data_IF_233280313190
#
_entry.id   IF_233280313190
#
_cell.length_a   1.000
_cell.length_b   1.000
_cell.length_c   1.000
_cell.angle_alpha   90.00
_cell.angle_beta   90.00
_cell.angle_gamma   90.00
#
_symmetry.space_group_name_H-M   'P 1'
#
loop_
_entity.id
_entity.type
_entity.pdbx_description
1 polymer ?
#
# COMPACT_ATOMS: atom_id res chain seq x y z
N UNK A 1 -35.53 -11.47 -1.60
CA UNK A 1 -34.03 -11.65 -2.01
C UNK A 1 -33.06 -10.42 -2.02
N UNK A 2 -32.43 -10.14 -0.76
CA UNK A 2 -31.35 -9.19 -1.38
C UNK A 2 -30.66 -9.56 -2.21
N UNK A 3 -30.71 -8.27 -3.64
CA UNK A 3 -29.15 -9.07 -4.33
C UNK A 3 -27.91 -8.99 -3.87
N UNK A 4 -27.09 -9.81 -4.29
CA UNK A 4 -25.85 -10.46 -3.88
C UNK A 4 -24.91 -8.47 -4.54
N UNK A 5 -24.60 -8.15 -3.68
CA UNK A 5 -23.54 -6.92 -4.20
C UNK A 5 -22.73 -7.05 -5.56
N UNK A 6 -22.81 -6.69 -6.32
CA UNK A 6 -21.33 -6.85 -6.99
C UNK A 6 -20.35 -6.22 -6.71
N UNK A 7 -19.14 -6.92 -6.70
CA UNK A 7 -17.88 -6.98 -6.65
C UNK A 7 -17.15 -6.29 -7.17
N UNK A 8 -16.46 -4.93 -8.16
CA UNK A 8 -15.70 -4.52 -9.34
C UNK A 8 -13.98 -4.60 -8.51
N UNK A 9 -13.56 -5.67 -9.31
CA UNK A 9 -12.22 -6.13 -8.86
C UNK A 9 -11.27 -5.40 -9.97
N UNK A 10 -9.96 -4.41 -9.68
CA UNK A 10 -9.32 -4.04 -10.13
C UNK A 10 -7.81 -4.13 -10.84
N UNK A 11 -7.83 -4.39 -11.28
CA UNK A 11 -6.31 -5.68 -11.81
C UNK A 11 -5.27 -3.94 -13.12
N UNK A 12 -4.32 -3.47 -12.86
CA UNK A 12 -3.59 -2.92 -13.35
C UNK A 12 -2.76 -4.24 -14.01
N UNK A 13 -1.89 -4.67 -15.30
CA UNK A 13 -0.81 -4.69 -15.79
C UNK A 13 0.22 -4.04 -16.27
N UNK A 14 1.06 -3.92 -16.01
CA UNK A 14 2.16 -3.61 -17.09
C UNK A 14 3.43 -5.07 -16.67
N UNK A 15 4.07 -5.25 -18.07
CA UNK A 15 5.26 -6.36 -18.26
C UNK A 15 5.01 -7.63 -16.97
N UNK A 16 4.06 -7.96 -16.82
CA UNK A 16 4.18 -9.26 -15.41
C UNK A 16 4.10 -10.36 -15.86
N UNK A 17 4.18 -10.80 -17.25
CA UNK A 17 3.84 -12.24 -17.91
C UNK A 17 4.08 -13.84 -17.13
N UNK A 18 5.07 -13.50 -16.30
CA UNK A 18 5.53 -14.17 -15.59
C UNK A 18 4.48 -14.43 -14.17
N UNK A 19 3.75 -13.52 -13.71
CA UNK A 19 2.82 -13.89 -12.34
C UNK A 19 1.40 -13.47 -12.86
N UNK A 20 0.53 -12.96 -13.77
CA UNK A 20 -0.28 -12.34 -14.06
C UNK A 20 -1.45 -14.25 -14.35
N UNK A 21 -1.07 -14.89 -14.94
CA UNK A 21 -1.91 -15.75 -14.73
C UNK A 21 -2.12 -16.46 -13.27
N UNK A 22 -1.26 -16.85 -12.04
CA UNK A 22 -1.34 -16.96 -10.76
C UNK A 22 -2.49 -15.89 -10.37
N UNK A 23 -2.54 -14.08 -10.53
CA UNK A 23 -3.19 -13.38 -10.40
C UNK A 23 -4.82 -14.21 -10.60
N UNK A 24 -4.65 -14.22 -11.87
CA UNK A 24 -5.90 -14.35 -12.78
C UNK A 24 -6.57 -15.52 -11.90
N UNK A 25 -5.89 -16.65 -12.18
CA UNK A 25 -6.46 -17.85 -11.55
C UNK A 25 -6.86 -17.95 -10.08
N UNK A 26 -6.47 -16.82 -8.99
CA UNK A 26 -7.18 -16.71 -7.66
C UNK A 26 -8.09 -15.57 -8.08
N UNK A 27 -8.60 -15.00 -8.77
CA UNK A 27 -9.56 -13.90 -8.88
C UNK A 27 -10.49 -14.65 -9.10
N UNK A 28 -10.53 -15.72 -10.14
CA UNK A 28 -11.70 -15.73 -10.79
C UNK A 28 -12.35 -17.57 -10.09
N UNK A 29 -11.31 -17.87 -9.26
CA UNK A 29 -11.48 -18.97 -8.81
C UNK A 29 -12.33 -18.43 -7.06
N UNK A 30 -12.65 -17.17 -7.01
CA UNK A 30 -12.92 -16.50 -6.08
C UNK A 30 -14.37 -17.49 -5.54
N UNK A 31 -14.07 -18.28 -4.07
CA UNK A 31 -15.77 -18.24 -3.81
C UNK A 31 -17.23 -17.22 -3.90
N UNK A 32 -16.77 -16.25 -3.67
CA UNK A 32 -17.76 -15.52 -3.83
C UNK A 32 -17.70 -15.07 -5.93
N UNK A 33 -18.77 -15.14 -6.25
CA UNK A 33 -19.12 -15.39 -7.49
C UNK A 33 -19.59 -14.06 -8.34
N UNK A 34 -20.28 -13.17 -7.80
CA UNK A 34 -21.08 -11.71 -8.48
C UNK A 34 -19.59 -10.91 -8.67
N UNK A 35 -18.89 -11.07 -9.30
CA UNK A 35 -18.05 -10.27 -9.64
C UNK A 35 -17.80 -9.73 -10.84
N UNK A 36 -17.28 -8.53 -10.86
CA UNK A 36 -16.64 -7.95 -12.64
C UNK A 36 -15.22 -7.28 -12.08
N UNK A 37 -14.33 -7.97 -13.24
CA UNK A 37 -13.04 -8.11 -13.03
C UNK A 37 -13.00 -7.31 -14.38
N UNK A 38 -12.32 -5.80 -13.95
CA UNK A 38 -11.88 -5.24 -14.97
C UNK A 38 -9.86 -4.84 -15.06
N UNK A 39 -9.44 -6.01 -15.99
CA UNK A 39 -8.23 -5.84 -16.59
C UNK A 39 -7.77 -4.47 -17.04
N UNK A 40 -6.55 -3.63 -16.68
CA UNK A 40 -6.12 -2.52 -17.30
C UNK A 40 -4.58 -2.81 -18.13
N UNK A 41 -4.29 -3.31 -19.41
CA UNK A 41 -2.92 -3.55 -19.51
C UNK A 41 -2.54 -1.97 -19.89
N UNK A 42 -1.61 -2.01 -19.15
CA UNK A 42 -1.22 -0.35 -19.31
C UNK A 42 0.38 -0.05 -20.64
N UNK A 43 -0.15 -0.95 -21.35
CA UNK A 43 1.14 -0.79 -22.53
C UNK A 43 1.57 -1.82 -22.50
N UNK A 44 1.55 -3.21 -21.93
CA UNK A 44 2.69 -3.95 -21.60
C UNK A 44 3.37 -4.53 -22.93
N UNK A 45 4.94 -5.19 -23.08
CA UNK A 45 5.22 -4.62 -24.22
C UNK A 45 6.08 -6.53 -23.62
N UNK A 46 5.20 -7.45 -23.18
CA UNK A 46 5.90 -8.94 -23.07
C UNK A 46 4.25 -9.51 -23.11
N UNK A 47 3.98 -11.29 -22.96
CA UNK A 47 3.08 -11.15 -23.28
C UNK A 47 1.59 -11.20 -22.21
N UNK A 48 1.75 -10.28 -21.46
CA UNK A 48 0.87 -9.68 -20.53
C UNK A 48 -0.94 -9.48 -21.02
N UNK A 49 -0.45 -8.38 -22.03
CA UNK A 49 -1.95 -8.14 -22.47
C UNK A 49 -2.05 -9.71 -23.55
N UNK A 50 -1.57 -10.33 -24.02
CA UNK A 50 -2.31 -11.19 -24.89
C UNK A 50 -2.66 -12.30 -23.36
N UNK A 51 -2.14 -12.65 -22.23
CA UNK A 51 -2.58 -13.32 -21.20
C UNK A 51 -3.98 -12.96 -20.77
N UNK A 52 -4.09 -11.69 -21.15
CA UNK A 52 -5.74 -10.84 -19.63
C UNK A 52 -6.47 -11.66 -21.02
N UNK A 53 -6.06 -11.26 -22.48
CA UNK A 53 -7.24 -11.87 -23.60
C UNK A 53 -7.70 -13.21 -23.36
N UNK A 54 -6.67 -13.67 -23.34
CA UNK A 54 -7.06 -15.33 -23.14
C UNK A 54 -8.02 -15.50 -21.73
N UNK A 55 -7.70 -14.88 -20.79
CA UNK A 55 -8.54 -14.92 -19.60
C UNK A 55 -9.70 -14.60 -19.59
N UNK A 56 -10.06 -13.64 -20.52
CA UNK A 56 -11.55 -12.94 -20.79
C UNK A 56 -12.30 -13.50 -21.99
N UNK A 57 -11.32 -13.94 -22.96
CA UNK A 57 -12.12 -15.61 -23.28
C UNK A 57 -12.85 -16.63 -22.77
N UNK A 58 -11.83 -16.79 -21.87
CA UNK A 58 -12.76 -18.21 -21.09
C UNK A 58 -13.98 -17.77 -19.93
N UNK A 59 -13.40 -16.83 -19.37
CA UNK A 59 -14.52 -16.06 -18.37
C UNK A 59 -15.46 -14.38 -18.42
N UNK A 60 -16.70 -14.61 -18.90
CA UNK A 60 -17.41 -13.72 -19.14
C UNK A 60 -17.61 -12.48 -17.97
N UNK A 61 -16.74 -12.46 -17.16
CA UNK A 61 -16.59 -12.02 -15.99
C UNK A 61 -15.39 -10.57 -15.98
N UNK A 62 -14.58 -11.04 -17.14
CA UNK A 62 -13.48 -9.88 -17.17
C UNK A 62 -13.97 -9.37 -18.36
N UNK A 63 -13.20 -7.88 -18.30
CA UNK A 63 -13.29 -7.01 -19.31
C UNK A 63 -11.76 -6.51 -19.32
N UNK A 64 -10.68 -6.87 -20.35
CA UNK A 64 -9.57 -6.43 -20.78
C UNK A 64 -9.86 -5.11 -21.16
N UNK A 65 -8.80 -3.87 -20.91
CA UNK A 65 -8.70 -2.57 -21.76
C UNK A 65 -7.13 -2.45 -21.67
N UNK A 66 -7.37 -2.27 -22.90
CA UNK A 66 -5.58 -1.96 -23.46
C UNK A 66 -4.91 -0.54 -23.60
N UNK A 67 -3.98 0.27 -22.69
CA UNK A 67 -4.12 1.97 -23.36
C UNK A 67 -2.82 1.61 -23.40
N UNK A 68 -2.07 3.12 -23.84
CA UNK A 68 -0.86 3.68 -23.70
C UNK A 68 -0.68 3.40 -22.33
N UNK A 69 0.96 3.42 -21.81
CA UNK A 69 1.84 3.42 -20.18
C UNK A 69 1.42 4.52 -19.61
N UNK A 70 0.47 4.28 -18.92
CA UNK A 70 0.52 6.28 -18.09
C UNK A 70 0.82 5.49 -16.13
N UNK A 71 0.84 5.03 -16.18
CA UNK A 71 1.48 3.78 -14.33
C UNK A 71 0.38 3.40 -13.98
N UNK A 72 0.27 2.74 -13.06
CA UNK A 72 -0.29 1.93 -12.24
C UNK A 72 -1.56 3.19 -11.91
N UNK A 73 -1.35 4.17 -11.47
CA UNK A 73 -2.57 5.32 -11.29
C UNK A 73 -3.33 5.28 -12.12
N UNK A 74 -3.06 5.91 -13.16
CA UNK A 74 -3.57 6.06 -14.72
C UNK A 74 -4.74 4.53 -15.12
N UNK A 75 -3.91 3.43 -14.78
CA UNK A 75 -4.83 1.90 -15.09
C UNK A 75 -5.74 2.11 -14.10
N UNK A 76 -5.41 2.26 -12.93
CA UNK A 76 -6.70 2.43 -11.57
C UNK A 76 -7.52 3.23 -11.72
N UNK A 77 -7.39 4.21 -12.53
CA UNK A 77 -8.48 5.03 -12.61
C UNK A 77 -9.46 4.89 -13.77
N UNK A 78 -8.60 4.52 -14.77
CA UNK A 78 -9.93 3.93 -16.11
C UNK A 78 -10.38 3.10 -15.63
N UNK A 79 -9.89 1.85 -14.72
CA UNK A 79 -10.72 0.82 -14.13
C UNK A 79 -11.87 1.22 -13.21
N UNK A 80 -11.63 2.27 -12.45
CA UNK A 80 -12.60 2.71 -11.66
C UNK A 80 -13.64 4.02 -12.75
N UNK A 81 -13.24 4.41 -13.57
CA UNK A 81 -14.97 5.55 -14.32
C UNK A 81 -15.51 4.06 -15.10
N UNK A 82 -15.07 3.02 -15.06
CA UNK A 82 -15.87 1.79 -15.67
C UNK A 82 -16.26 0.89 -15.46
N UNK A 83 -16.10 0.57 -13.81
CA UNK A 83 -17.20 0.62 -12.78
C UNK A 83 -18.71 0.69 -12.94
N UNK A 84 -19.28 -0.63 -13.08
CA UNK A 84 -20.61 -1.07 -13.37
C UNK A 84 -21.24 0.25 -12.67
N UNK A 85 -22.40 1.22 -12.74
CA UNK A 85 -23.54 2.29 -12.10
C UNK A 85 -24.12 1.73 -11.67
N UNK A 86 -23.96 1.51 -10.39
CA UNK A 86 -24.65 0.68 -9.52
C UNK A 86 -23.42 -0.60 -8.62
N UNK A 87 -22.89 -0.63 -8.94
CA UNK A 87 -21.78 -1.61 -8.38
C UNK A 87 -21.78 -0.74 -7.23
N UNK A 88 -21.69 -1.98 -5.80
CA UNK A 88 -21.80 -1.29 -4.80
C UNK A 88 -20.10 -1.72 -4.22
N UNK A 89 -19.46 -2.58 -4.51
CA UNK A 89 -17.94 -2.75 -3.86
C UNK A 89 -16.76 -2.55 -4.62
N UNK A 90 -15.54 -2.29 -4.73
CA UNK A 90 -14.37 -2.37 -5.47
C UNK A 90 -13.43 -2.47 -4.80
N UNK A 91 -12.08 -3.47 -5.27
CA UNK A 91 -11.08 -4.22 -4.76
C UNK A 91 -10.16 -3.33 -6.18
N UNK A 92 -8.62 -3.58 -4.93
CA UNK A 92 -7.30 -3.85 -6.10
C UNK A 92 -6.84 -5.02 -6.09
N UNK A 93 -5.94 -5.54 -7.31
CA UNK A 93 -4.92 -6.25 -6.73
C UNK A 93 -4.08 -6.02 -7.86
N UNK A 94 -2.65 -6.23 -7.16
CA UNK A 94 -1.46 -6.27 -7.85
C UNK A 94 -1.59 -7.18 -8.75
N UNK A 95 -1.22 -7.34 -10.53
CA UNK A 95 -0.92 -8.06 -11.10
C UNK A 95 0.00 -9.49 -11.11
N UNK A 96 0.96 -8.88 -9.91
CA UNK A 96 2.62 -9.66 -9.47
C UNK A 96 1.95 -10.64 -8.04
N UNK A 97 0.57 -10.14 -7.56
CA UNK A 97 0.25 -11.03 -6.21
C UNK A 97 -0.98 -11.59 -6.40
N UNK A 98 -1.58 -12.49 -5.47
CA UNK A 98 -2.76 -13.30 -5.38
C UNK A 98 -3.32 -13.02 -4.31
N UNK A 99 -4.57 -14.22 -4.28
CA UNK A 99 -5.37 -14.06 -3.39
C UNK A 99 -5.60 -15.33 -2.78
N UNK A 100 -5.98 -15.67 -1.39
CA UNK A 100 -7.09 -16.70 -0.84
C UNK A 100 -8.10 -16.74 -1.39
N UNK A 101 -8.98 -18.04 -2.11
CA UNK A 101 -10.16 -18.31 -2.50
C UNK A 101 -11.49 -17.76 -1.82
N UNK A 102 -10.99 -17.93 -0.58
CA UNK A 102 -12.41 -17.01 0.41
C UNK A 102 -11.83 -15.66 0.86
N UNK A 103 -11.45 -14.67 0.01
CA UNK A 103 -10.65 -13.19 0.15
C UNK A 103 -12.29 -12.17 0.23
N UNK A 104 -12.52 -12.45 -1.04
CA UNK A 104 -13.81 -11.48 -1.00
C UNK A 104 -15.26 -12.14 -0.20
N UNK A 105 -15.38 -13.38 -0.18
CA UNK A 105 -16.75 -13.66 0.63
C UNK A 105 -16.20 -13.05 2.11
N UNK A 106 -14.93 -13.57 2.63
CA UNK A 106 -14.58 -13.23 3.94
C UNK A 106 -14.58 -11.55 4.61
N UNK A 107 -14.40 -10.63 3.32
CA UNK A 107 -14.44 -8.96 3.54
C UNK A 107 -15.55 -8.87 3.44
N UNK A 108 -16.76 -9.42 2.61
CA UNK A 108 -17.99 -9.14 2.57
C UNK A 108 -18.82 -9.57 3.64
N UNK A 109 -18.84 -10.57 4.51
CA UNK A 109 -19.09 -11.11 5.87
C UNK A 109 -18.61 -10.13 6.91
N UNK A 110 -17.17 -9.27 6.78
CA UNK A 110 -16.93 -8.41 7.53
C UNK A 110 -17.85 -7.24 7.49
N UNK A 111 -17.99 -7.05 6.01
CA UNK A 111 -18.83 -5.86 5.79
C UNK A 111 -20.47 -5.48 6.35
N UNK A 112 -21.22 -7.12 6.60
CA UNK A 112 -22.32 -7.13 6.60
C UNK A 112 -22.67 -7.58 7.58
N UNK A 113 -21.36 -7.70 8.74
CA UNK A 113 -21.38 -8.28 10.03
C UNK A 113 -21.29 -6.79 10.60
N UNK A 114 -20.24 -5.93 10.45
CA UNK A 114 -20.25 -4.81 10.83
C UNK A 114 -20.82 -3.57 10.46
N UNK A 115 -21.69 -3.48 9.41
CA UNK A 115 -22.26 -2.54 8.63
C UNK A 115 -20.65 -1.61 7.91
N UNK A 116 -20.01 -1.64 7.78
CA UNK A 116 -19.14 -1.34 7.35
C UNK A 116 -18.31 -0.62 5.80
N UNK A 117 -18.12 0.07 6.34
CA UNK A 117 -17.81 1.28 4.05
C UNK A 117 -16.30 0.22 3.66
N UNK A 118 -15.84 -0.06 4.42
CA UNK A 118 -14.18 -0.95 4.42
C UNK A 118 -14.17 -1.75 5.03
N UNK A 119 -13.69 -3.22 4.59
CA UNK A 119 -13.50 -4.19 5.27
C UNK A 119 -11.51 -4.53 4.76
N UNK A 120 -10.74 -4.96 5.89
CA UNK A 120 -9.82 -4.98 5.84
C UNK A 120 -9.10 -6.81 5.86
N UNK A 121 -7.82 -7.17 5.45
CA UNK A 121 -7.26 -8.71 5.55
C UNK A 121 -6.17 -7.94 6.05
N UNK A 122 -4.96 -9.14 6.45
CA UNK A 122 -3.61 -9.25 6.73
C UNK A 122 -3.20 -9.68 4.97
N UNK A 123 -2.21 -9.16 5.03
CA UNK A 123 -1.20 -8.92 3.67
C UNK A 123 0.06 -10.16 4.32
N UNK A 124 0.15 -11.37 3.77
CA UNK A 124 1.33 -12.00 3.60
C UNK A 124 2.00 -11.88 2.74
N UNK A 125 3.49 -11.34 3.10
CA UNK A 125 4.46 -11.11 2.15
C UNK A 125 5.38 -12.47 1.89
N UNK A 126 5.47 -12.83 0.73
CA UNK A 126 5.54 -14.06 0.21
C UNK A 126 7.56 -13.85 -0.54
N UNK A 127 8.18 -14.44 0.03
CA UNK A 127 9.80 -14.39 -0.71
C UNK A 127 9.78 -14.99 -1.60
N UNK A 128 11.31 -14.91 -2.77
CA UNK A 128 11.23 -16.20 -3.73
C UNK A 128 12.10 -17.23 -3.05
N UNK A 129 12.66 -17.54 -2.04
CA UNK A 129 12.56 -18.64 -0.91
C UNK A 129 11.47 -19.40 -0.75
N UNK A 130 10.85 -18.83 -0.68
CA UNK A 130 9.51 -19.56 -0.46
C UNK A 130 9.08 -19.32 1.16
N UNK A 131 10.12 -18.96 1.65
CA UNK A 131 9.74 -18.26 3.12
C UNK A 131 8.32 -17.06 3.20
N UNK A 132 7.60 -16.73 3.91
CA UNK A 132 6.35 -16.28 4.48
C UNK A 132 6.01 -15.76 5.43
N UNK A 133 6.30 -14.32 5.40
CA UNK A 133 5.92 -13.61 6.70
C UNK A 133 4.28 -12.70 6.37
N UNK A 134 3.79 -13.06 7.74
CA UNK A 134 2.51 -12.50 7.85
C UNK A 134 2.24 -10.90 8.58
N UNK A 135 1.75 -10.19 8.08
CA UNK A 135 1.91 -9.11 8.45
C UNK A 135 0.83 -8.31 9.15
N UNK A 136 0.56 -7.69 10.21
CA UNK A 136 -0.34 -7.57 11.65
C UNK A 136 -0.32 -8.42 12.67
N UNK A 137 -0.44 -8.40 13.70
CA UNK A 137 -0.44 -9.62 14.82
C UNK A 137 -1.96 -9.04 15.74
N UNK A 138 -2.95 -8.88 14.88
CA UNK A 138 -4.12 -8.96 15.29
C UNK A 138 -4.23 -10.67 15.51
N UNK A 139 -5.32 -10.50 16.55
CA UNK A 139 -6.09 -11.89 16.84
C UNK A 139 -7.40 -11.81 16.46
N UNK A 140 -8.04 -10.58 16.64
CA UNK A 140 -9.79 -10.65 16.16
C UNK A 140 -9.89 -9.80 15.19
N UNK A 141 -11.12 -9.62 14.60
CA UNK A 141 -11.32 -8.34 13.96
C UNK A 141 -11.20 -7.04 14.88
N UNK A 142 -11.36 -5.75 14.23
CA UNK A 142 -11.53 -4.78 15.23
C UNK A 142 -12.41 -3.81 14.14
N UNK A 143 -13.16 -3.38 14.70
CA UNK A 143 -14.22 -2.48 14.22
C UNK A 143 -14.31 -0.98 14.79
N UNK A 144 -13.83 0.11 14.01
CA UNK A 144 -13.45 1.48 13.95
C UNK A 144 -15.04 2.06 13.34
N UNK A 145 -15.46 3.00 14.30
CA UNK A 145 -16.73 3.47 13.25
C UNK A 145 -16.51 5.13 13.73
N UNK A 146 -17.17 6.16 13.08
CA UNK A 146 -16.96 7.78 13.34
C UNK A 146 -16.11 8.20 14.66
N UNK A 147 -16.93 7.69 15.94
CA UNK A 147 -16.57 7.90 17.42
C UNK A 147 -14.74 7.58 17.39
N UNK A 148 -14.47 6.20 16.66
CA UNK A 148 -13.18 5.70 16.83
C UNK A 148 -12.41 6.11 16.15
N UNK A 149 -12.62 7.17 14.81
CA UNK A 149 -11.58 7.44 13.75
C UNK A 149 -10.46 7.94 13.75
N UNK A 150 -10.48 8.85 14.60
CA UNK A 150 -9.07 9.63 15.71
C UNK A 150 -8.38 8.49 15.62
N UNK A 151 -8.45 7.40 16.87
CA UNK A 151 -7.95 6.18 17.21
C UNK A 151 -7.31 5.71 15.89
N UNK A 152 -7.84 5.30 15.13
CA UNK A 152 -7.70 4.42 13.46
C UNK A 152 -6.64 5.25 12.97
N UNK A 153 -6.94 6.61 12.39
CA UNK A 153 -6.05 7.47 12.37
C UNK A 153 -4.74 7.28 12.82
N UNK A 154 -4.60 7.60 13.79
CA UNK A 154 -3.80 7.20 14.89
C UNK A 154 -2.88 6.23 14.84
N UNK A 155 -3.22 4.80 14.28
CA UNK A 155 -3.29 3.62 14.33
C UNK A 155 -2.49 3.00 12.88
N UNK A 156 -3.09 4.08 12.27
CA UNK A 156 -2.88 4.05 10.82
C UNK A 156 -0.97 4.74 11.01
N UNK A 157 -1.20 6.39 11.01
CA UNK A 157 0.31 7.11 11.41
C UNK A 157 1.23 6.01 11.70
N UNK A 158 0.95 5.26 13.09
CA UNK A 158 2.00 4.73 14.13
C UNK A 158 1.94 3.54 13.01
N UNK A 159 1.55 3.03 11.86
CA UNK A 159 1.97 1.90 11.38
C UNK A 159 1.34 0.19 12.21
N UNK A 160 0.35 0.53 12.84
CA UNK A 160 0.64 -0.12 13.89
C UNK A 160 -0.87 -1.58 13.03
N UNK A 161 -1.79 -1.13 13.18
CA UNK A 161 -2.78 -2.01 12.20
C UNK A 161 -3.82 -1.91 10.69
N UNK A 162 -3.24 -0.61 10.60
CA UNK A 162 -3.53 -0.32 8.94
C UNK A 162 -2.78 -0.08 8.38
N UNK A 163 -2.65 -0.20 6.93
CA UNK A 163 -1.60 -0.42 6.02
C UNK A 163 -1.97 0.74 4.87
N UNK A 164 -1.35 1.27 4.08
CA UNK A 164 -1.87 2.35 3.16
C UNK A 164 -1.79 1.55 1.60
N UNK A 165 -1.69 0.52 1.42
CA UNK A 165 -1.79 -0.60 0.65
C UNK A 165 -3.26 -0.26 0.56
N UNK A 166 -3.85 -0.33 -0.93
CA UNK A 166 -4.86 -0.39 -1.45
C UNK A 166 -5.86 -1.68 -1.86
N UNK A 167 -5.19 -2.80 -1.93
CA UNK A 167 -5.20 -4.09 -2.34
C UNK A 167 -5.54 -5.09 -1.22
N UNK A 168 -5.18 -4.78 -0.27
CA UNK A 168 -5.68 -5.78 0.87
C UNK A 168 -6.99 -5.72 1.48
N UNK A 169 -7.62 -4.55 1.00
CA UNK A 169 -9.25 -3.96 0.79
C UNK A 169 -10.64 -4.55 0.17
N UNK A 170 -11.23 -4.35 0.61
CA UNK A 170 -12.81 -4.65 0.15
C UNK A 170 -13.75 -3.27 0.37
N UNK A 171 -13.91 -1.80 -0.56
CA UNK A 171 -14.02 -0.93 -0.63
C UNK A 171 -15.90 -0.35 -0.89
N UNK A 172 -16.37 -0.01 0.07
CA UNK A 172 -17.58 0.79 -0.64
C UNK A 172 -17.15 1.60 -1.91
N UNK A 173 -17.56 1.12 -3.00
CA UNK A 173 -17.31 2.28 -4.61
C UNK A 173 -17.96 3.58 -4.22
N UNK A 174 -18.70 4.00 -3.40
CA UNK A 174 -19.22 5.33 -3.08
C UNK A 174 -17.78 6.14 -2.62
N UNK A 175 -17.16 5.79 -2.05
CA UNK A 175 -15.96 6.38 -1.15
C UNK A 175 -14.83 7.10 -2.71
N UNK A 176 -14.73 6.51 -3.44
CA UNK A 176 -13.83 6.93 -4.54
C UNK A 176 -14.54 7.93 -5.38
N UNK A 177 -15.71 8.13 -4.98
CA UNK A 177 -16.51 9.41 -5.73
C UNK A 177 -16.00 11.13 -5.85
N UNK A 178 -15.61 11.23 -6.89
CA UNK A 178 -15.05 12.51 -7.53
C UNK A 178 -13.18 12.41 -6.53
N UNK A 179 -12.96 10.92 -5.85
CA UNK A 179 -11.33 10.76 -6.05
C UNK A 179 -11.08 9.93 -7.06
N UNK A 180 -9.04 10.37 -7.14
CA UNK A 180 -8.31 9.24 -8.02
C UNK A 180 -7.31 10.07 -7.70
N UNK A 181 -6.31 8.26 -7.83
CA UNK A 181 -5.26 7.84 -7.98
C UNK A 181 -4.21 8.89 -8.48
N UNK A 182 -3.87 10.16 -7.54
CA UNK A 182 -2.73 10.80 -8.36
C UNK A 182 -1.70 10.29 -9.70
N UNK A 183 -2.37 11.08 -10.95
CA UNK A 183 -1.03 10.27 -11.70
C UNK A 183 0.05 10.76 -11.61
N UNK A 184 1.16 10.31 -12.49
CA UNK A 184 2.96 10.10 -12.76
C UNK A 184 3.69 10.41 -11.29
N UNK A 185 2.57 10.19 -10.29
CA UNK A 185 3.38 10.20 -9.02
C UNK A 185 3.15 8.34 -8.03
N UNK A 186 4.79 8.62 -7.41
CA UNK A 186 5.04 7.02 -6.51
C UNK A 186 4.28 7.42 -5.15
N UNK A 187 3.96 6.62 -4.89
CA UNK A 187 3.31 6.07 -3.23
C UNK A 187 2.05 6.96 -3.59
N UNK A 188 1.20 6.63 -4.25
CA UNK A 188 -0.24 7.26 -4.71
C UNK A 188 -1.19 6.39 -3.79
N UNK A 189 -0.86 5.25 -3.08
CA UNK A 189 -1.72 4.13 -2.35
C UNK A 189 -1.53 5.16 -0.92
N UNK A 190 -0.17 6.10 -0.49
CA UNK A 190 -0.04 6.77 0.78
C UNK A 190 -1.00 8.56 0.62
N UNK A 191 -0.64 8.21 -0.42
CA UNK A 191 -1.70 9.86 -0.81
C UNK A 191 -3.26 9.84 -0.72
N UNK A 192 -3.90 8.73 -1.04
CA UNK A 192 -5.24 8.35 -1.16
C UNK A 192 -5.50 8.07 -0.08
N UNK A 193 -5.08 6.86 0.94
CA UNK A 193 -5.66 6.57 1.92
C UNK A 193 -6.26 7.02 2.96
N UNK A 194 -5.39 8.06 3.35
CA UNK A 194 -6.04 9.26 4.36
C UNK A 194 -7.17 9.45 4.19
N UNK A 195 -7.53 10.13 2.90
CA UNK A 195 -8.66 10.64 2.63
C UNK A 195 -9.79 9.80 2.14
N UNK A 196 -9.65 8.53 1.90
CA UNK A 196 -10.88 7.24 1.97
C UNK A 196 -11.39 6.94 3.75
N UNK A 197 -9.82 7.23 4.31
CA UNK A 197 -10.25 6.74 5.44
C UNK A 197 -11.02 8.10 6.45
N UNK A 198 -10.99 9.17 6.20
CA UNK A 198 -11.67 10.00 6.22
C UNK A 198 -13.14 10.17 6.06
N UNK A 199 -13.64 9.63 4.66
CA UNK A 199 -14.62 9.37 4.46
C UNK A 199 -15.45 8.25 4.83
N UNK A 200 -14.49 7.27 5.12
CA UNK A 200 -15.71 5.93 5.59
C UNK A 200 -16.22 6.33 6.78
N UNK A 201 -17.51 5.76 7.23
CA UNK A 201 -18.08 5.84 8.49
C UNK A 201 -17.49 4.69 9.28
N UNK A 202 -17.12 3.51 8.63
CA UNK A 202 -17.28 2.37 9.77
C UNK A 202 -16.17 1.38 8.78
N UNK A 203 -14.94 1.03 9.19
CA UNK A 203 -14.07 0.55 8.95
C UNK A 203 -13.59 -0.80 9.88
N UNK A 204 -13.83 -2.31 9.30
CA UNK A 204 -13.21 -3.42 10.07
C UNK A 204 -11.79 -3.88 9.47
N UNK A 205 -11.14 -3.51 10.62
CA UNK A 205 -9.79 -4.20 10.24
C UNK A 205 -9.73 -5.73 11.02
N UNK A 206 -9.97 -6.98 9.31
CA UNK A 206 -10.15 -8.39 9.53
C UNK A 206 -8.39 -8.68 10.17
N UNK A 207 -8.68 -10.07 11.00
CA UNK A 207 -7.66 -11.02 11.46
C UNK A 207 -7.27 -12.42 10.69
N UNK A 208 -7.79 -12.54 8.90
CA UNK A 208 -7.45 -13.47 8.52
C UNK A 208 -6.66 -12.72 6.89
N UNK A 209 -5.97 -13.96 6.80
CA UNK A 209 -4.53 -13.18 5.90
C UNK A 209 -5.17 -14.00 4.39
N UNK A 210 -5.80 -12.88 3.76
CA UNK A 210 -6.10 -13.23 2.58
C UNK A 210 -5.40 -12.79 1.04
N UNK A 211 -4.58 -11.23 1.31
CA UNK A 211 -3.67 -11.44 0.60
C UNK A 211 -1.95 -11.68 0.78
N UNK A 212 -1.74 -12.24 -0.75
CA UNK A 212 -0.54 -12.64 -0.96
C UNK A 212 0.34 -11.24 -1.59
N UNK A 213 1.58 -10.80 -0.97
CA UNK A 213 2.02 -10.01 -1.54
C UNK A 213 3.33 -10.53 -1.85
N UNK A 214 3.66 -10.38 -3.36
CA UNK A 214 4.87 -11.19 -3.89
C UNK A 214 6.40 -10.36 -3.36
N UNK A 215 7.16 -10.19 -3.07
CA UNK A 215 8.53 -9.70 -2.82
C UNK A 215 9.64 -9.84 -4.02
N UNK A 216 9.62 -9.33 -5.35
CA UNK A 216 10.48 -9.58 -6.39
C UNK A 216 11.53 -8.37 -5.57
N UNK A 217 12.34 -9.07 -6.56
CA UNK A 217 14.10 -8.16 -5.99
C UNK A 217 14.10 -6.87 -7.13
N UNK A 218 13.28 -6.63 -7.96
CA UNK A 218 12.98 -6.07 -8.87
C UNK A 218 12.09 -4.81 -8.15
N UNK A 219 11.57 -5.18 -7.56
CA UNK A 219 10.56 -4.08 -6.44
C UNK A 219 11.17 -2.99 -6.73
N UNK A 220 9.68 -1.73 -7.28
CA UNK A 220 9.96 -0.40 -7.32
C UNK A 220 10.85 0.17 -6.34
N UNK A 221 10.40 -0.31 -5.17
CA UNK A 221 10.37 0.31 -3.83
C UNK A 221 12.14 0.48 -3.32
N UNK A 222 12.84 -0.70 -3.59
CA UNK A 222 14.08 -0.88 -3.40
C UNK A 222 15.32 0.19 -4.13
N UNK A 223 14.91 1.08 -5.09
CA UNK A 223 15.68 1.44 -6.00
C UNK A 223 15.75 3.31 -5.84
N UNK A 224 16.38 3.82 -5.06
CA UNK A 224 16.45 5.21 -5.48
C UNK A 224 16.23 5.67 -6.32
N UNK A 225 15.43 7.13 -6.11
CA UNK A 225 15.33 8.25 -7.07
C UNK A 225 14.60 9.20 -6.69
N UNK A 226 15.53 10.21 -7.15
CA UNK A 226 14.69 11.60 -6.57
C UNK A 226 13.29 11.79 -6.69
N UNK A 227 13.01 11.52 -7.84
CA UNK A 227 11.65 11.92 -8.19
C UNK A 227 10.40 10.69 -7.11
N UNK A 228 10.98 9.66 -6.82
CA UNK A 228 10.55 8.76 -5.55
C UNK A 228 9.97 9.55 -4.27
N UNK A 229 11.77 10.19 -3.80
CA UNK A 229 11.65 10.58 -2.57
C UNK A 229 10.41 12.06 -2.69
N UNK A 230 11.06 12.80 -3.80
CA UNK A 230 9.94 14.07 -3.71
C UNK A 230 8.55 13.61 -3.88
N UNK A 231 8.24 13.11 -4.36
CA UNK A 231 6.46 12.46 -4.26
C UNK A 231 6.32 11.68 -2.81
N UNK A 232 7.20 11.17 -2.16
CA UNK A 232 6.78 10.52 -0.98
C UNK A 232 6.73 11.56 -0.08
N UNK A 233 7.30 12.52 -0.38
CA UNK A 233 7.20 14.02 0.83
C UNK A 233 5.68 14.98 0.09
N UNK A 234 5.68 14.74 -1.39
CA UNK A 234 4.09 15.01 -1.60
C UNK A 234 3.04 14.48 -1.11
N UNK A 235 2.73 13.51 -0.72
CA UNK A 235 1.92 12.78 0.00
C UNK A 235 2.28 13.16 1.03
N UNK A 236 3.45 12.82 2.00
CA UNK A 236 2.97 13.40 3.53
C UNK A 236 2.60 15.04 3.60
N UNK A 237 3.24 15.57 2.35
CA UNK A 237 2.23 17.07 2.90
C UNK A 237 0.89 17.07 2.53
N UNK A 238 0.44 16.38 1.67
CA UNK A 238 -1.04 16.05 1.37
C UNK A 238 -1.60 15.58 2.60
N UNK A 239 -1.39 14.73 3.10
CA UNK A 239 -1.75 13.98 4.54
C UNK A 239 -2.09 15.03 5.91
N UNK A 240 -0.68 15.97 5.70
CA UNK A 240 -0.42 16.52 6.88
C UNK A 240 -1.79 17.70 6.76
N UNK A 241 -1.47 18.18 5.52
CA UNK A 241 -2.70 19.47 4.96
C UNK A 241 -3.89 18.86 5.66
N UNK A 242 -4.55 17.59 5.72
CA UNK A 242 -6.03 17.03 5.70
C UNK A 242 -6.13 16.61 7.19
N UNK A 243 -5.02 16.98 7.90
CA UNK A 243 -5.15 16.02 9.18
C UNK A 243 -5.36 17.68 9.98
N UNK A 244 -4.14 18.57 9.66
CA UNK A 244 -4.40 20.16 10.07
C UNK A 244 -5.98 20.58 10.24
N UNK A 245 -7.01 20.01 9.12
CA UNK A 245 -8.12 21.04 9.21
C UNK A 245 -9.07 19.76 9.85
N UNK A 246 -8.55 18.34 10.19
CA UNK A 246 -9.44 17.45 10.16
C UNK A 246 -9.51 17.03 12.12
N UNK A 247 -7.89 16.85 12.36
CA UNK A 247 -7.49 16.14 13.55
C UNK A 247 -6.18 16.72 13.92
N UNK A 248 -6.61 17.88 13.82
CA UNK A 248 -4.54 18.67 14.22
C UNK A 248 -4.07 18.27 15.35
N UNK A 249 -4.88 17.26 16.15
CA UNK A 249 -3.84 17.01 17.38
C UNK A 249 -2.67 15.52 17.17
N UNK A 250 -3.45 14.91 16.11
CA UNK A 250 -2.59 14.06 15.15
C UNK A 250 -1.71 14.42 14.68
N UNK A 251 -1.50 15.67 14.41
CA UNK A 251 -0.16 16.56 13.31
C UNK A 251 1.75 15.92 13.82
N UNK A 252 1.51 15.88 15.05
CA UNK A 252 3.00 15.15 15.76
C UNK A 252 3.14 13.79 14.80
N UNK A 253 1.97 12.58 15.17
CA UNK A 253 2.22 11.30 14.48
C UNK A 253 2.67 11.81 13.30
N UNK A 254 1.57 12.79 12.48
CA UNK A 254 1.97 12.37 11.24
C UNK A 254 3.44 13.30 10.52
N UNK A 255 4.09 13.95 11.74
CA UNK A 255 5.15 14.65 11.47
C UNK A 255 6.25 13.22 11.57
N UNK A 256 6.19 12.48 12.68
CA UNK A 256 7.30 11.12 13.01
C UNK A 256 7.10 10.54 11.48
N UNK A 257 6.18 10.05 10.75
CA UNK A 257 5.89 9.70 9.69
C UNK A 257 6.74 10.05 8.12
N UNK A 258 7.13 11.86 8.42
CA UNK A 258 7.92 12.13 7.89
C UNK A 258 8.98 11.96 8.14
N UNK A 259 9.85 12.03 9.56
CA UNK A 259 11.32 12.02 9.69
C UNK A 259 11.69 10.58 9.15
N UNK A 260 10.77 8.85 9.43
CA UNK A 260 10.82 8.08 9.01
C UNK A 260 11.22 7.75 7.67
N UNK A 261 10.24 8.58 7.21
CA UNK A 261 10.67 8.64 5.17
C UNK A 261 12.21 9.15 4.92
N UNK A 262 12.34 9.80 5.68
CA UNK A 262 13.78 10.47 5.50
C UNK A 262 14.96 9.66 6.04
N UNK A 263 14.57 8.61 7.15
CA UNK A 263 15.50 7.86 7.29
C UNK A 263 15.62 6.65 6.46
N UNK A 264 14.30 5.70 5.64
CA UNK A 264 14.07 5.12 4.73
C UNK A 264 14.79 5.30 3.96
N UNK A 265 15.02 6.99 3.62
CA UNK A 265 15.75 6.97 2.17
C UNK A 265 17.31 7.76 2.26
N UNK A 266 17.70 7.59 3.64
CA UNK A 266 18.68 7.79 3.83
C UNK A 266 19.65 6.35 3.38
N UNK A 267 18.67 5.29 4.45
CA UNK A 267 19.38 3.78 4.10
C UNK A 267 19.59 3.36 2.34
N UNK A 268 18.51 4.10 1.57
CA UNK A 268 19.02 3.77 0.11
C UNK A 268 20.10 4.80 -0.52
N UNK A 269 20.60 6.20 0.13
CA UNK A 269 21.53 6.69 -0.41
C UNK A 269 23.38 6.58 0.66
N UNK A 270 23.49 6.06 1.80
CA UNK A 270 24.01 6.26 2.29
C UNK A 270 25.11 5.33 1.91
N UNK A 271 24.54 4.48 1.47
CA UNK A 271 25.92 3.22 0.77
C UNK A 271 26.18 3.80 -0.99
N UNK A 272 25.86 4.69 -1.37
CA UNK A 272 25.96 5.54 -2.73
C UNK A 272 27.35 5.62 -2.85
N UNK A 273 27.78 5.95 -3.86
CA UNK A 273 29.16 6.46 -3.83
C UNK A 273 28.81 7.58 -5.01
N UNK A 274 27.75 7.93 -5.54
CA UNK A 274 27.56 9.38 -6.14
C UNK A 274 27.49 10.26 -5.94
N UNK A 275 27.97 11.08 -6.54
CA UNK A 275 28.50 12.55 -5.66
C UNK A 275 26.70 13.47 -5.32
N UNK A 276 25.98 13.36 -6.07
CA UNK A 276 24.86 14.00 -5.89
C UNK A 276 24.18 13.28 -4.57
N UNK A 277 23.97 11.87 -4.32
CA UNK A 277 23.20 10.74 -3.78
C UNK A 277 24.16 11.47 -2.24
N UNK A 278 25.46 11.45 -2.24
CA UNK A 278 25.95 12.26 -0.95
C UNK A 278 25.59 13.68 -0.27
N UNK A 279 25.27 14.36 -1.72
CA UNK A 279 24.93 15.81 -1.22
C UNK A 279 23.33 15.88 -0.69
N UNK A 280 22.82 14.72 -1.24
CA UNK A 280 21.23 14.63 -0.82
C UNK A 280 21.04 14.15 0.85
N UNK A 281 22.17 13.23 0.68
CA UNK A 281 22.26 12.29 1.99
C UNK A 281 22.65 13.14 2.80
N UNK A 282 23.66 14.45 3.04
CA UNK A 282 24.16 15.37 3.89
C UNK A 282 22.89 16.28 4.33
N UNK A 283 22.29 16.77 3.09
CA UNK A 283 20.93 17.72 3.71
C UNK A 283 19.90 16.78 4.65
N UNK A 284 19.38 15.87 3.74
CA UNK A 284 18.66 15.01 5.06
C UNK A 284 19.16 14.91 6.32
N UNK A 285 20.15 14.41 6.11
CA UNK A 285 20.99 14.53 7.77
C UNK A 285 20.96 15.93 8.55
N UNK A 286 20.92 17.07 8.04
CA UNK A 286 21.13 18.02 8.42
C UNK A 286 20.08 18.37 8.63
N UNK A 287 18.78 18.30 8.26
CA UNK A 287 17.37 18.68 8.21
C UNK A 287 17.19 17.39 9.96
N UNK A 288 17.46 16.14 9.57
CA UNK A 288 17.26 15.41 10.61
C UNK A 288 17.30 16.23 12.33
N UNK A 289 18.86 16.41 12.47
CA UNK A 289 19.83 16.79 13.42
C UNK A 289 19.03 18.26 13.96
N UNK A 290 18.61 19.22 12.92
CA UNK A 290 17.35 20.59 13.63
C UNK A 290 16.62 19.78 14.02
N UNK A 291 15.99 18.88 13.40
CA UNK A 291 14.76 17.89 14.49
C UNK A 291 15.16 17.26 15.25
N UNK A 292 16.13 16.70 15.42
CA UNK A 292 16.53 15.60 16.60
C UNK A 292 15.80 15.66 17.81
N UNK A 293 15.50 16.64 18.46
CA UNK A 293 14.76 17.03 19.74
C UNK A 293 13.10 16.33 19.59
N UNK A 294 12.36 17.14 18.73
CA UNK A 294 11.33 16.27 18.44
C UNK A 294 10.91 15.04 17.76
N UNK A 295 12.24 14.31 17.00
CA UNK A 295 12.14 13.11 17.28
C UNK A 295 12.71 11.92 18.08
N UNK A 296 13.18 12.46 19.11
CA UNK A 296 13.52 11.78 19.94
C UNK A 296 12.19 11.56 20.84
N UNK A 297 11.74 12.88 21.19
CA UNK A 297 10.48 13.37 22.23
C UNK A 297 8.78 12.28 21.83
N UNK A 298 9.33 11.53 20.24
CA UNK A 298 8.32 11.05 19.68
C UNK A 298 7.34 9.66 20.34
N UNK A 299 6.35 9.82 20.74
CA UNK A 299 5.59 8.46 21.15
C UNK A 299 5.50 7.89 20.34
N UNK A 300 5.31 7.76 19.12
CA UNK A 300 4.92 6.41 17.80
C UNK A 300 6.39 6.31 17.20
N UNK A 301 7.53 6.47 17.93
CA UNK A 301 8.79 5.99 17.05
C UNK A 301 9.75 4.95 18.51
N UNK A 302 9.97 3.38 18.15
CA UNK A 302 10.46 2.67 18.81
C UNK A 302 11.82 3.44 19.30
N UNK A 303 12.60 2.71 20.59
CA UNK A 303 13.38 3.06 20.73
C UNK A 303 14.86 2.54 19.41
N UNK A 304 14.71 1.98 18.93
CA UNK A 304 15.40 1.54 18.09
C UNK A 304 16.02 2.71 16.51
N UNK A 305 14.73 2.98 16.48
CA UNK A 305 14.21 4.39 15.31
C UNK A 305 14.97 5.06 15.94
N UNK A 306 14.65 5.57 17.27
CA UNK A 306 15.10 6.64 18.11
C UNK A 306 16.91 6.35 17.71
N UNK A 307 17.16 5.26 18.41
CA UNK A 307 18.80 5.39 18.30
C UNK A 307 19.13 5.61 16.79
N UNK A 308 18.49 5.01 15.73
CA UNK A 308 19.14 5.08 14.46
C UNK A 308 19.19 6.36 14.15
N UNK A 309 18.41 7.24 14.43
CA UNK A 309 18.27 9.19 14.29
C UNK A 309 19.51 9.52 14.69
N UNK A 310 19.84 9.31 16.11
CA UNK A 310 20.78 9.81 16.78
C UNK A 310 22.27 9.04 16.31
N UNK A 311 22.64 7.93 15.62
CA UNK A 311 23.51 7.44 15.20
C UNK A 311 23.86 7.76 13.78
N UNK A 312 22.69 8.06 12.91
CA UNK A 312 22.81 8.51 11.59
C UNK A 312 23.16 10.35 11.74
N UNK A 313 22.64 10.85 12.65
CA UNK A 313 22.77 12.13 12.24
C UNK A 313 24.15 12.90 12.66
N UNK A 314 24.77 11.67 13.67
CA UNK A 314 26.28 12.38 14.49
C UNK A 314 27.46 11.57 13.67
N UNK A 315 26.98 9.88 13.66
CA UNK A 315 28.10 9.19 13.08
C UNK A 315 27.68 8.31 11.87
N UNK A 316 27.74 9.12 10.81
CA UNK A 316 26.99 8.24 9.49
C UNK A 316 28.02 6.53 9.00
N UNK A 317 29.19 6.87 9.13
CA UNK A 317 30.03 5.48 9.35
C UNK A 317 29.42 4.29 10.51
N UNK A 318 29.86 4.82 11.52
CA UNK A 318 28.78 3.85 12.53
C UNK A 318 27.03 3.22 11.99
N UNK A 319 27.00 3.88 11.55
CA UNK A 319 25.81 3.78 11.06
C UNK A 319 25.71 2.66 9.69
N UNK A 320 26.45 3.28 8.84
CA UNK A 320 26.75 2.37 7.65
C UNK A 320 27.43 0.70 8.59
N UNK A 321 27.99 0.40 9.26
CA UNK A 321 28.45 -0.94 9.96
C UNK A 321 27.19 -1.50 10.20
N UNK A 322 26.57 -0.42 11.55
CA UNK A 322 25.11 -1.28 11.86
C UNK A 322 24.36 -1.55 10.64
N UNK A 323 24.17 -1.02 10.42
CA UNK A 323 23.41 -0.95 8.95
C UNK A 323 23.58 -2.41 7.77
N UNK A 324 24.35 -2.80 8.01
CA UNK A 324 24.91 -3.91 6.80
C UNK A 324 25.09 -5.05 7.76
N UNK A 325 25.47 -4.82 9.32
CA UNK A 325 24.79 -5.84 10.38
C UNK A 325 23.79 -6.47 10.54
N UNK A 326 22.91 -5.23 10.49
CA UNK A 326 21.25 -6.00 10.41
C UNK A 326 20.82 -6.82 9.01
N UNK A 327 21.53 -6.26 8.08
CA UNK A 327 21.15 -6.83 6.79
C UNK A 327 21.40 -8.27 6.72
N UNK A 328 22.95 -8.59 7.47
CA UNK A 328 23.55 -9.68 7.36
C UNK A 328 22.69 -10.66 8.09
N UNK A 329 22.31 -10.50 9.27
CA UNK A 329 21.14 -10.81 10.49
C UNK A 329 19.82 -10.82 9.14
N UNK A 330 19.43 -10.55 8.90
CA UNK A 330 18.09 -10.57 8.57
C UNK A 330 18.18 -11.84 6.79
N UNK A 331 19.20 -11.27 6.67
CA UNK A 331 19.81 -12.46 5.19
C UNK A 331 19.84 -13.83 5.79
N UNK A 332 20.50 -13.95 7.24
CA UNK A 332 20.56 -15.17 7.59
C UNK A 332 19.34 -15.51 8.54
N UNK A 333 18.31 -14.87 8.72
CA UNK A 333 17.24 -15.40 9.22
C UNK A 333 15.85 -15.71 8.27
N UNK A 334 16.26 -15.72 7.27
CA UNK A 334 15.43 -15.81 5.33
C UNK A 334 14.44 -14.25 5.64
N UNK A 335 15.47 -13.08 5.71
CA UNK A 335 14.30 -12.12 5.79
C UNK A 335 15.05 -11.17 4.68
#
# INVERSE_FOLDING_TARGET
MNKEPLINIIVPVYNTEKYIRKCLDSIVNQTYRNLEIIVVDDGSTDSSGDICDEYAHKDARIKVIHKENGGVSSARNAALDLCTPGGDLVAFVDSDDWLELNMYETLLEQIYLYNADIATCKISIEYSDNSRIVHKKIKSNICFSVKDKEELIKNFLNREIYTSSSNDKLYNLKLFSGIRFPVNQFYEDNYLVLEILLRAKKIVVGCDSCYHYRQNNNSITRNFSRKKFRDALKAIKHNLNLLKNTYPLLLKEAFALRYLTYLSFLDLLVFSQQSDHIRLSDKIRMTLKDHLKHIINSYNMTLQEKIAFIIVVYNTDLYKVLRKMQIRVLKREGY
#
